data_IF_333158877946
#
_entry.id   IF_333158877946
#
_cell.length_a   1.000
_cell.length_b   1.000
_cell.length_c   1.000
_cell.angle_alpha   90.00
_cell.angle_beta   90.00
_cell.angle_gamma   90.00
#
_symmetry.space_group_name_H-M   'P 1'
#
loop_
_entity.id
_entity.type
_entity.pdbx_description
1 polymer ?
#
# COMPACT_ATOMS: atom_id res chain seq x y z
N UNK A 1 34.31 -7.92 -21.25
CA UNK A 1 34.60 -8.84 -19.79
C UNK A 1 33.88 -7.14 -19.01
N UNK A 2 32.95 -8.30 -18.69
CA UNK A 2 32.29 -7.51 -17.06
C UNK A 2 32.53 -8.27 -15.79
N UNK A 3 33.28 -7.38 -14.98
CA UNK A 3 33.38 -8.06 -13.43
C UNK A 3 32.07 -7.89 -13.16
N UNK A 4 31.68 -9.58 -12.62
CA UNK A 4 30.87 -9.56 -11.78
C UNK A 4 31.29 -9.09 -10.23
N UNK A 5 30.92 -8.08 -9.46
CA UNK A 5 31.06 -7.86 -8.54
C UNK A 5 29.93 -8.88 -6.89
N UNK A 6 30.79 -9.82 -6.47
CA UNK A 6 30.06 -10.40 -5.85
C UNK A 6 29.84 -10.02 -4.27
N UNK A 7 29.20 -9.36 -3.87
CA UNK A 7 29.28 -8.96 -1.94
C UNK A 7 28.89 -10.01 -1.08
N UNK A 8 29.85 -10.74 -0.37
CA UNK A 8 29.33 -11.50 0.51
C UNK A 8 29.11 -10.79 2.10
N UNK A 9 27.47 -10.68 2.68
CA UNK A 9 27.57 -10.13 3.72
C UNK A 9 27.68 -11.28 4.75
N UNK A 10 28.90 -10.94 5.90
CA UNK A 10 28.76 -11.45 7.48
C UNK A 10 27.97 -10.90 8.13
N UNK A 11 26.75 -11.87 8.64
CA UNK A 11 26.54 -11.67 10.00
C UNK A 11 27.09 -11.90 11.08
N UNK A 12 27.56 -10.60 11.71
CA UNK A 12 28.70 -11.03 12.90
C UNK A 12 27.01 -11.17 14.08
N UNK A 13 27.10 -12.04 14.77
CA UNK A 13 26.42 -12.30 16.45
C UNK A 13 26.24 -10.84 17.05
N UNK A 14 24.97 -10.23 17.11
CA UNK A 14 24.84 -9.22 18.50
C UNK A 14 24.11 -10.61 19.40
N UNK A 15 25.28 -10.70 20.13
CA UNK A 15 24.76 -11.78 21.43
C UNK A 15 23.95 -10.56 22.37
N UNK A 16 22.90 -10.72 22.74
CA UNK A 16 21.82 -10.09 24.13
C UNK A 16 22.65 -12.10 24.98
N UNK A 17 23.44 -11.25 26.30
CA UNK A 17 23.10 -12.33 27.14
C UNK A 17 22.05 -12.61 27.83
N UNK A 18 21.44 -14.04 27.86
CA UNK A 18 20.14 -14.51 28.96
C UNK A 18 20.47 -15.80 29.05
N UNK A 19 20.58 -16.19 29.99
CA UNK A 19 20.82 -17.65 30.26
C UNK A 19 19.90 -18.63 30.47
N UNK A 20 19.64 -19.87 30.11
CA UNK A 20 18.64 -20.86 30.12
C UNK A 20 18.68 -21.90 28.94
N UNK A 21 19.29 -22.76 29.26
CA UNK A 21 18.73 -24.46 28.20
C UNK A 21 19.39 -24.46 26.95
N UNK A 22 20.27 -25.20 27.24
CA UNK A 22 20.74 -26.38 25.65
C UNK A 22 19.64 -26.72 25.17
N UNK A 23 19.05 -26.62 23.90
CA UNK A 23 18.82 -27.04 22.32
C UNK A 23 19.74 -26.99 21.01
N UNK A 24 20.03 -27.82 20.59
CA UNK A 24 21.04 -28.02 19.49
C UNK A 24 20.53 -27.24 18.46
N UNK A 25 21.11 -25.80 17.88
CA UNK A 25 20.99 -25.55 16.50
C UNK A 25 20.62 -26.36 15.26
N UNK A 26 19.66 -26.51 14.56
CA UNK A 26 19.34 -26.80 13.49
C UNK A 26 19.88 -25.99 12.65
N UNK A 27 20.82 -26.58 11.70
CA UNK A 27 21.76 -26.10 10.68
C UNK A 27 20.92 -26.28 9.47
N UNK A 28 20.02 -24.58 9.23
CA UNK A 28 19.56 -24.24 8.34
C UNK A 28 20.71 -24.57 6.65
N UNK A 29 20.47 -25.33 6.11
CA UNK A 29 20.90 -25.45 4.49
C UNK A 29 20.96 -24.14 3.92
N UNK A 30 22.31 -24.02 3.75
CA UNK A 30 22.60 -22.77 2.76
C UNK A 30 22.39 -23.59 1.44
N UNK A 31 21.87 -23.30 0.79
CA UNK A 31 21.38 -23.48 -0.75
C UNK A 31 20.18 -22.86 -1.06
N UNK A 32 19.56 -21.80 -0.86
CA UNK A 32 18.70 -20.91 -1.48
C UNK A 32 19.35 -20.82 -3.27
N UNK A 33 18.78 -21.82 -3.70
CA UNK A 33 18.87 -21.56 -5.60
C UNK A 33 18.29 -20.35 -5.86
N UNK A 34 18.91 -18.99 -5.89
CA UNK A 34 17.98 -18.16 -6.39
C UNK A 34 17.85 -18.36 -8.31
N UNK A 35 16.43 -18.45 -8.66
CA UNK A 35 15.93 -18.68 -9.55
C UNK A 35 16.06 -17.64 -10.08
N UNK A 36 16.51 -16.96 -10.46
CA UNK A 36 16.60 -15.62 -11.41
C UNK A 36 15.67 -15.89 -12.86
N UNK A 37 14.13 -15.71 -12.76
CA UNK A 37 13.19 -15.22 -13.69
C UNK A 37 13.36 -14.18 -13.85
N UNK A 38 13.96 -13.73 -14.42
CA UNK A 38 14.00 -12.40 -14.84
C UNK A 38 13.19 -12.65 -16.51
N UNK A 39 12.11 -12.59 -16.29
CA UNK A 39 11.26 -12.20 -17.72
C UNK A 39 11.66 -11.07 -18.37
N UNK A 40 12.33 -10.84 -19.17
CA UNK A 40 13.02 -9.46 -19.43
C UNK A 40 11.59 -9.31 -20.26
N UNK A 41 10.63 -8.76 -20.02
CA UNK A 41 9.74 -8.05 -20.80
C UNK A 41 9.96 -6.44 -22.04
N UNK A 42 10.23 -7.28 -22.65
CA UNK A 42 10.18 -6.05 -23.90
C UNK A 42 9.21 -4.95 -24.02
N UNK A 43 9.14 -4.07 -23.63
CA UNK A 43 8.32 -2.66 -23.94
C UNK A 43 8.09 -2.10 -25.13
N UNK A 44 7.29 -2.42 -25.16
CA UNK A 44 6.53 -1.12 -26.73
C UNK A 44 6.26 -0.23 -26.18
N UNK A 45 7.65 0.65 -27.14
CA UNK A 45 7.16 2.22 -27.05
C UNK A 45 6.48 2.79 -27.46
N UNK A 46 5.46 2.07 -28.43
CA UNK A 46 4.04 2.45 -28.73
C UNK A 46 2.94 2.47 -27.81
N UNK A 47 3.24 1.73 -26.80
CA UNK A 47 2.17 1.72 -26.49
C UNK A 47 2.34 2.46 -24.63
N UNK A 48 1.78 2.86 -23.72
CA UNK A 48 1.30 3.54 -22.82
C UNK A 48 1.27 2.06 -21.88
N UNK A 49 2.20 2.49 -20.84
CA UNK A 49 1.98 1.93 -19.21
C UNK A 49 2.00 2.52 -18.08
N UNK A 50 1.19 1.31 -17.07
CA UNK A 50 1.03 2.27 -15.84
C UNK A 50 1.24 1.42 -14.87
N UNK A 51 1.77 1.78 -13.58
CA UNK A 51 2.15 0.96 -12.58
C UNK A 51 0.86 1.03 -11.47
N UNK A 52 0.51 0.11 -11.25
CA UNK A 52 -0.27 -0.02 -10.29
C UNK A 52 0.48 -0.63 -8.78
N UNK A 53 0.00 0.17 -7.60
CA UNK A 53 1.35 -0.64 -6.83
C UNK A 53 0.32 -0.75 -5.13
N UNK A 54 0.30 -1.36 -4.75
CA UNK A 54 -0.40 -1.46 -3.45
C UNK A 54 0.92 -1.68 -2.16
N UNK A 55 1.29 -1.08 -0.92
CA UNK A 55 1.75 -1.60 0.40
C UNK A 55 1.35 -1.55 1.19
N UNK A 56 1.65 -2.97 2.38
CA UNK A 56 0.80 -3.21 3.75
C UNK A 56 2.51 -2.47 4.42
N UNK A 57 1.84 -2.07 5.30
CA UNK A 57 2.94 -1.26 6.12
C UNK A 57 2.87 -1.36 7.86
N UNK A 58 3.67 -1.53 8.65
CA UNK A 58 3.63 -1.23 10.26
C UNK A 58 4.01 0.29 10.53
N UNK A 59 4.00 1.04 11.77
CA UNK A 59 4.38 1.91 12.00
C UNK A 59 5.43 2.03 13.20
N UNK A 60 6.20 3.10 13.23
CA UNK A 60 6.88 2.98 14.41
C UNK A 60 6.24 2.76 15.85
N UNK A 61 6.67 2.69 16.69
CA UNK A 61 6.24 2.03 17.81
C UNK A 61 5.65 2.83 19.13
N UNK A 62 6.82 4.31 18.48
CA UNK A 62 6.30 5.26 19.31
C UNK A 62 4.78 5.83 18.55
N UNK A 63 4.61 5.63 17.35
CA UNK A 63 3.37 5.91 16.75
C UNK A 63 2.03 5.20 17.16
N UNK A 64 2.54 4.04 17.12
CA UNK A 64 1.57 2.88 17.47
C UNK A 64 0.33 2.93 18.45
N UNK A 65 0.99 3.49 19.68
CA UNK A 65 -0.23 3.92 20.87
C UNK A 65 -0.96 5.50 20.83
N UNK A 66 -0.66 5.59 19.72
CA UNK A 66 -1.38 7.27 19.77
C UNK A 66 -2.29 7.06 19.25
N UNK A 67 -3.70 8.13 19.45
CA UNK A 67 -5.11 8.40 19.63
C UNK A 67 -5.31 7.62 18.02
N UNK A 68 -6.18 7.35 17.47
CA UNK A 68 -6.92 7.05 15.99
C UNK A 68 -7.60 8.74 15.49
N UNK A 69 -7.53 9.47 16.11
CA UNK A 69 -7.42 10.87 15.47
C UNK A 69 -5.74 12.13 14.96
N UNK A 70 -5.55 11.28 16.21
CA UNK A 70 -3.83 12.05 15.60
C UNK A 70 -3.45 10.76 14.91
N UNK A 71 -3.52 9.88 14.62
CA UNK A 71 -3.21 9.09 13.80
C UNK A 71 -3.05 9.06 12.04
N UNK A 72 -4.37 10.08 11.96
CA UNK A 72 -5.12 10.70 10.53
C UNK A 72 -3.97 11.59 10.28
N UNK A 73 -3.35 12.55 10.90
CA UNK A 73 -1.73 13.17 10.64
C UNK A 73 -1.28 12.51 9.75
N UNK A 74 -0.81 12.56 8.45
CA UNK A 74 0.40 11.86 7.56
C UNK A 74 1.53 12.05 8.53
N UNK A 75 1.73 13.15 9.30
CA UNK A 75 3.26 13.25 9.66
C UNK A 75 3.15 12.70 10.95
N UNK A 76 2.74 11.88 11.86
CA UNK A 76 2.00 10.91 12.50
C UNK A 76 2.23 9.31 12.34
N UNK A 77 1.27 9.17 11.72
CA UNK A 77 1.36 7.67 11.45
C UNK A 77 2.92 7.19 11.36
N UNK A 78 3.46 7.69 10.12
CA UNK A 78 5.16 7.12 10.19
C UNK A 78 4.99 5.73 9.85
N UNK A 79 4.20 5.08 8.44
CA UNK A 79 4.04 4.42 8.03
C UNK A 79 5.15 3.54 7.41
N UNK A 80 5.65 2.08 7.70
CA UNK A 80 7.09 1.63 7.51
C UNK A 80 6.24 0.56 6.29
N UNK A 81 6.36 0.55 5.55
CA UNK A 81 6.22 -0.50 4.45
C UNK A 81 7.16 -1.97 4.70
N UNK A 82 6.28 -2.84 4.90
CA UNK A 82 7.01 -4.39 5.19
C UNK A 82 6.66 -4.89 3.69
N UNK A 83 5.83 -5.07 3.17
CA UNK A 83 5.39 -5.71 2.02
C UNK A 83 4.49 -4.39 1.08
N UNK A 84 5.65 -4.79 -0.15
CA UNK A 84 5.96 -3.92 -1.08
C UNK A 84 5.29 -4.81 -2.96
N UNK A 85 4.28 -4.31 -3.54
CA UNK A 85 3.24 -5.02 -4.74
C UNK A 85 3.23 -4.07 -6.01
N UNK A 86 3.88 -4.41 -6.71
CA UNK A 86 3.39 -3.96 -7.83
C UNK A 86 3.05 -4.73 -9.32
N UNK A 87 1.97 -4.14 -10.59
CA UNK A 87 1.95 -4.32 -11.40
C UNK A 87 2.61 -3.19 -12.54
N UNK A 88 2.86 -3.52 -13.42
CA UNK A 88 2.71 -2.93 -14.84
C UNK A 88 1.81 -3.78 -16.22
N UNK A 89 0.96 -2.64 -15.95
CA UNK A 89 -0.16 -2.94 -16.98
C UNK A 89 -0.07 -2.05 -17.90
N UNK A 90 -1.01 -2.38 -19.41
CA UNK A 90 -1.27 -1.48 -20.39
C UNK A 90 -3.11 -0.71 -20.19
N UNK A 91 -3.49 -0.06 -20.72
CA UNK A 91 -4.88 0.27 -20.83
C UNK A 91 -5.52 -1.08 -21.31
N UNK A 92 -5.18 -2.32 -21.31
CA UNK A 92 -6.35 -3.31 -21.55
C UNK A 92 -6.24 -4.03 -20.35
N UNK A 93 -5.16 -3.98 -19.29
CA UNK A 93 -5.08 -4.78 -18.46
C UNK A 93 -4.08 -5.88 -18.71
N UNK A 94 -3.19 -6.05 -19.45
CA UNK A 94 -1.98 -7.03 -19.89
C UNK A 94 -0.98 -6.69 -19.16
N UNK A 95 -0.73 -7.19 -18.48
CA UNK A 95 0.26 -7.50 -16.93
C UNK A 95 1.70 -7.61 -17.82
N UNK A 96 2.38 -6.93 -17.67
CA UNK A 96 4.04 -6.77 -18.70
C UNK A 96 5.02 -7.31 -17.01
N UNK A 97 4.83 -6.93 -16.25
CA UNK A 97 5.34 -6.80 -14.75
C UNK A 97 4.85 -7.25 -13.76
N UNK A 98 5.10 -8.10 -12.34
CA UNK A 98 4.59 -8.58 -11.46
C UNK A 98 5.25 -8.66 -10.35
N UNK A 99 5.52 -8.21 -9.41
CA UNK A 99 7.06 -8.22 -8.71
C UNK A 99 5.95 -7.75 -7.26
N UNK A 100 6.97 -8.58 -6.09
CA UNK A 100 6.70 -8.47 -4.69
C UNK A 100 7.48 -8.66 -3.43
N UNK A 101 7.87 -7.51 -2.85
CA UNK A 101 9.04 -7.91 -1.86
C UNK A 101 8.38 -7.50 -0.26
N UNK A 102 9.04 -8.50 0.33
CA UNK A 102 9.33 -8.54 1.59
C UNK A 102 11.13 -7.50 2.18
N UNK A 103 10.06 -6.42 2.98
CA UNK A 103 10.72 -5.66 3.58
C UNK A 103 11.86 -5.91 4.54
N UNK A 104 13.00 -6.34 4.66
CA UNK A 104 13.64 -7.49 5.34
C UNK A 104 13.77 -6.41 6.98
N UNK A 105 14.17 -4.86 6.59
CA UNK A 105 14.81 -4.27 8.26
C UNK A 105 13.54 -3.76 8.30
N UNK A 106 11.77 -4.39 7.93
CA UNK A 106 10.73 -3.71 9.00
C UNK A 106 9.77 -5.22 8.92
N UNK A 107 10.13 -6.08 8.25
CA UNK A 107 9.37 -7.64 8.26
C UNK A 107 10.12 -8.55 9.62
N UNK A 108 11.63 -7.90 9.57
CA UNK A 108 12.52 -9.39 10.35
C UNK A 108 12.28 -8.86 11.78
N UNK A 109 11.79 -7.47 11.50
CA UNK A 109 11.99 -6.89 12.97
C UNK A 109 10.47 -6.74 14.22
N UNK A 110 10.58 -7.92 15.23
CA UNK A 110 9.21 -7.99 15.82
C UNK A 110 8.62 -6.80 15.82
N UNK A 111 9.73 -6.03 17.04
CA UNK A 111 9.03 -4.93 17.55
C UNK A 111 8.38 -3.74 16.47
N UNK A 112 8.63 -3.84 15.59
CA UNK A 112 8.19 -2.81 14.23
C UNK A 112 6.73 -3.53 13.52
N UNK A 113 7.44 -4.89 12.99
CA UNK A 113 5.93 -5.48 12.57
C UNK A 113 5.01 -6.02 13.15
N UNK A 114 4.89 -6.20 14.89
CA UNK A 114 3.98 -6.46 15.46
C UNK A 114 3.00 -5.29 15.76
N UNK A 115 3.64 -4.16 15.00
CA UNK A 115 2.46 -2.51 14.78
C UNK A 115 1.67 -2.45 14.02
N UNK A 116 1.69 -3.74 13.06
CA UNK A 116 1.17 -3.61 11.74
C UNK A 116 -0.28 -3.81 11.83
N UNK A 117 -1.17 -3.19 10.99
CA UNK A 117 -2.17 -3.96 11.23
C UNK A 117 -3.05 -5.51 10.98
N UNK A 118 -2.25 -6.12 10.02
CA UNK A 118 -1.80 -7.60 9.36
C UNK A 118 -0.97 -8.23 10.12
N UNK A 119 -0.36 -7.84 11.18
CA UNK A 119 0.78 -8.59 12.14
C UNK A 119 0.37 -10.19 11.82
N UNK A 120 -1.43 -10.40 12.54
CA UNK A 120 -1.77 -11.78 12.60
C UNK A 120 -1.13 -12.72 10.97
N UNK A 121 -0.69 -12.20 9.94
CA UNK A 121 -0.77 -12.83 8.83
C UNK A 121 0.74 -12.80 8.60
N UNK A 122 1.54 -12.98 9.34
CA UNK A 122 2.80 -13.58 9.44
C UNK A 122 3.14 -14.66 8.94
N UNK A 123 2.44 -15.93 9.16
CA UNK A 123 2.27 -17.06 8.98
C UNK A 123 2.12 -17.12 7.44
N UNK A 124 1.27 -16.47 6.71
CA UNK A 124 0.93 -16.80 5.55
C UNK A 124 2.11 -15.99 4.53
N UNK A 125 2.37 -14.78 5.23
CA UNK A 125 4.19 -14.41 4.42
C UNK A 125 5.25 -15.38 4.50
N UNK A 126 5.58 -16.09 5.52
CA UNK A 126 6.36 -16.78 5.55
C UNK A 126 5.95 -18.24 4.82
N UNK A 127 4.78 -19.10 4.10
CA UNK A 127 4.47 -19.89 3.50
C UNK A 127 4.56 -19.98 2.33
N UNK A 128 4.10 -17.95 1.69
CA UNK A 128 4.68 -17.46 0.27
C UNK A 128 6.28 -17.34 -0.01
N UNK A 129 7.01 -17.17 1.09
CA UNK A 129 8.51 -17.10 1.09
C UNK A 129 8.62 -18.77 0.71
N UNK A 130 8.63 -19.20 1.61
CA UNK A 130 8.74 -20.93 1.61
C UNK A 130 8.22 -21.56 -0.33
N UNK A 131 7.62 -20.92 -0.71
CA UNK A 131 7.00 -21.21 -2.06
C UNK A 131 7.56 -20.41 -3.14
N UNK A 132 8.45 -19.32 -3.07
CA UNK A 132 9.06 -18.53 -3.77
C UNK A 132 7.89 -17.53 -4.20
N UNK A 133 6.87 -17.18 -3.75
CA UNK A 133 5.85 -16.63 -4.35
C UNK A 133 6.10 -15.33 -4.10
N UNK A 134 6.86 -14.64 -3.32
CA UNK A 134 7.58 -13.58 -2.61
C UNK A 134 8.48 -13.26 -2.04
N UNK A 135 9.88 -12.53 -2.46
CA UNK A 135 11.03 -11.97 -2.20
C UNK A 135 11.52 -11.51 -1.08
N UNK A 136 11.96 -11.74 0.16
CA UNK A 136 12.74 -11.43 1.15
C UNK A 136 13.99 -10.29 0.84
N UNK A 137 14.12 -8.96 0.66
CA UNK A 137 14.85 -8.25 0.56
C UNK A 137 14.71 -6.78 1.42
N UNK A 138 16.39 -6.61 1.17
CA UNK A 138 16.23 -4.60 1.57
C UNK A 138 15.68 -4.08 0.75
N UNK A 139 15.53 -2.64 1.61
CA UNK A 139 14.48 -1.54 1.08
C UNK A 139 15.09 -1.01 -0.04
N UNK A 140 16.71 -0.62 -0.27
CA UNK A 140 17.22 -0.60 -1.15
C UNK A 140 17.50 -1.61 -2.60
N UNK A 141 17.16 -2.99 -2.30
CA UNK A 141 17.07 -3.44 -3.58
C UNK A 141 15.88 -3.27 -4.33
N UNK A 142 14.35 -3.59 -3.27
CA UNK A 142 13.32 -3.50 -3.65
C UNK A 142 12.85 -1.95 -4.20
N UNK A 143 13.46 -1.11 -3.76
CA UNK A 143 13.39 0.45 -4.13
C UNK A 143 13.92 0.79 -5.42
N UNK A 144 14.53 -0.43 -5.63
CA UNK A 144 15.54 0.23 -6.81
C UNK A 144 14.65 -0.77 -7.98
N UNK A 145 14.85 -1.68 -7.72
CA UNK A 145 13.82 -2.54 -8.66
C UNK A 145 12.38 -1.87 -9.17
N UNK A 146 11.43 -0.83 -8.08
CA UNK A 146 10.22 0.15 -8.92
C UNK A 146 11.10 0.98 -8.93
N UNK A 147 12.20 1.94 -8.55
CA UNK A 147 12.49 2.91 -9.90
C UNK A 147 13.14 2.13 -10.87
N UNK A 148 13.52 0.97 -11.45
CA UNK A 148 13.60 0.97 -12.51
C UNK A 148 12.37 0.46 -13.34
N UNK A 149 11.34 0.12 -12.93
CA UNK A 149 10.25 -0.67 -13.54
C UNK A 149 9.34 0.92 -13.48
N UNK A 150 9.45 1.89 -13.18
CA UNK A 150 8.40 3.40 -13.01
C UNK A 150 9.31 3.83 -14.31
N UNK A 151 10.39 3.85 -14.84
CA UNK A 151 11.12 4.16 -16.00
C UNK A 151 10.07 3.94 -17.20
N UNK A 152 9.47 3.10 -17.14
CA UNK A 152 8.52 2.39 -18.55
C UNK A 152 7.78 2.78 -18.58
N UNK A 153 6.83 3.68 -17.12
CA UNK A 153 5.57 3.88 -17.26
C UNK A 153 4.97 5.40 -17.77
N UNK A 154 3.89 5.53 -18.18
CA UNK A 154 3.33 6.70 -18.42
C UNK A 154 3.15 7.95 -17.07
N UNK A 155 2.18 6.67 -15.92
CA UNK A 155 1.97 7.24 -14.32
C UNK A 155 2.27 5.74 -14.02
N UNK A 156 2.06 6.20 -12.27
CA UNK A 156 2.15 5.66 -11.34
C UNK A 156 0.66 5.78 -10.44
N UNK A 157 0.16 4.86 -9.73
CA UNK A 157 -1.03 4.92 -8.83
C UNK A 157 -1.46 3.31 -8.28
N UNK A 158 -2.07 3.77 -7.31
CA UNK A 158 -2.78 3.19 -5.98
C UNK A 158 -4.52 3.01 -5.71
N UNK A 159 -4.48 2.31 -4.70
CA UNK A 159 -5.92 2.86 -4.31
C UNK A 159 -5.71 3.57 -2.89
N UNK A 160 -6.10 4.71 -3.05
CA UNK A 160 -5.57 5.46 -1.75
C UNK A 160 -4.26 6.12 -2.08
N UNK A 161 -3.62 6.52 -3.35
CA UNK A 161 -2.12 7.32 -3.62
C UNK A 161 -1.49 8.03 -2.59
N UNK A 162 -2.57 8.79 -2.25
CA UNK A 162 -1.98 9.66 -0.90
C UNK A 162 -1.25 8.66 0.35
N UNK A 163 -1.78 7.26 0.55
CA UNK A 163 -1.17 6.50 1.62
C UNK A 163 0.19 6.05 0.87
N UNK A 164 -0.05 5.58 0.12
CA UNK A 164 1.45 4.71 -0.68
C UNK A 164 2.54 5.61 -0.89
N UNK A 165 2.23 6.49 -2.21
CA UNK A 165 3.28 7.12 -2.83
C UNK A 165 3.56 8.59 -2.19
N UNK A 166 3.10 9.16 -0.83
CA UNK A 166 3.67 10.27 -0.22
C UNK A 166 3.32 10.11 1.11
N UNK A 167 2.86 9.29 1.67
CA UNK A 167 3.14 9.10 3.22
C UNK A 167 3.98 8.10 3.38
N UNK A 168 3.91 6.59 3.10
CA UNK A 168 4.50 5.24 2.95
C UNK A 168 6.05 5.03 2.45
N UNK A 169 6.01 5.42 1.17
CA UNK A 169 7.17 4.84 0.38
C UNK A 169 8.15 6.11 1.14
N UNK A 170 8.16 7.15 1.05
CA UNK A 170 8.94 8.46 1.54
C UNK A 170 9.52 8.42 3.12
N UNK A 171 8.44 7.89 4.16
CA UNK A 171 8.92 7.78 5.50
C UNK A 171 9.83 6.61 5.68
N UNK A 172 9.61 5.40 4.98
CA UNK A 172 10.18 4.38 4.80
C UNK A 172 11.56 4.62 3.92
N UNK A 173 11.89 5.20 2.84
CA UNK A 173 13.02 5.90 2.26
C UNK A 173 13.81 6.48 3.78
N UNK A 174 13.14 7.57 4.43
CA UNK A 174 13.82 8.30 4.96
C UNK A 174 14.00 7.37 6.65
N UNK A 175 13.59 6.70 6.98
CA UNK A 175 13.48 5.52 8.13
C UNK A 175 14.85 4.34 7.53
N UNK A 176 15.12 3.69 6.73
CA UNK A 176 15.67 3.39 5.97
C UNK A 176 17.21 3.99 5.89
N UNK A 177 17.08 4.76 5.47
CA UNK A 177 18.64 6.87 5.59
C UNK A 177 19.04 6.28 6.55
N UNK A 178 18.14 6.89 8.03
CA UNK A 178 17.96 7.21 8.72
C UNK A 178 18.68 5.75 9.76
N UNK A 179 18.88 4.34 9.69
CA UNK A 179 18.64 3.22 10.07
C UNK A 179 20.20 2.99 9.95
N UNK A 180 20.98 3.25 8.83
CA UNK A 180 22.30 3.43 8.75
C UNK A 180 22.93 4.57 8.65
N UNK A 181 22.38 5.61 9.37
CA UNK A 181 23.03 6.76 9.86
C UNK A 181 23.71 6.43 11.26
N UNK A 182 25.35 7.05 11.33
CA UNK A 182 25.53 7.03 12.95
C UNK A 182 24.61 8.06 13.55
N UNK A 183 23.91 8.46 13.42
CA UNK A 183 22.70 9.58 14.34
C UNK A 183 21.40 9.00 14.46
N UNK A 184 21.42 7.78 14.03
CA UNK A 184 20.08 7.08 13.73
C UNK A 184 19.36 6.74 15.53
N UNK A 185 20.24 6.84 16.55
CA UNK A 185 19.31 6.52 17.82
C UNK A 185 19.29 7.81 18.51
N UNK A 186 19.96 9.23 17.79
CA UNK A 186 19.70 10.78 18.18
C UNK A 186 18.09 10.97 17.30
N UNK A 187 18.21 10.56 16.25
CA UNK A 187 16.61 10.84 15.67
C UNK A 187 15.53 9.76 15.80
N UNK A 188 15.85 8.66 16.22
CA UNK A 188 14.66 7.65 16.71
C UNK A 188 14.17 8.15 18.49
N UNK A 189 15.16 9.06 19.11
CA UNK A 189 15.01 9.68 20.26
C UNK A 189 14.13 11.16 20.18
N UNK A 190 13.97 11.33 18.91
CA UNK A 190 13.40 12.69 18.42
C UNK A 190 12.19 11.94 17.97
N UNK A 191 11.99 10.90 17.06
CA UNK A 191 10.54 10.74 16.91
C UNK A 191 9.74 10.21 17.91
N UNK A 192 10.44 9.74 19.35
CA UNK A 192 9.59 9.08 20.08
C UNK A 192 8.91 10.36 21.21
N UNK A 193 10.02 11.66 21.38
CA UNK A 193 9.64 12.77 21.90
C UNK A 193 8.64 13.57 20.86
N UNK A 194 8.38 13.53 18.99
CA UNK A 194 7.36 14.17 18.80
C UNK A 194 5.89 13.53 19.16
N UNK A 195 6.07 11.92 19.49
CA UNK A 195 4.85 11.34 19.52
C UNK A 195 4.06 11.40 21.07
N UNK A 196 5.03 11.87 21.85
CA UNK A 196 5.20 12.67 23.22
C UNK A 196 4.02 13.46 23.04
N UNK A 197 4.66 14.63 22.69
CA UNK A 197 4.08 16.37 22.85
C UNK A 197 2.77 15.59 21.84
N UNK A 198 2.18 15.04 20.82
CA UNK A 198 1.08 14.51 20.14
C UNK A 198 0.31 14.12 21.03
N UNK A 199 0.88 12.81 21.80
CA UNK A 199 -0.20 12.42 22.75
C UNK A 199 -0.16 13.23 23.64
N UNK A 200 0.11 14.19 24.28
CA UNK A 200 -0.17 15.32 25.04
C UNK A 200 -1.38 16.11 24.76
N UNK A 201 -1.83 16.41 23.47
CA UNK A 201 -2.90 17.30 22.49
C UNK A 201 -1.66 18.57 21.66
N UNK A 202 -0.43 18.44 21.93
CA UNK A 202 0.58 19.58 20.98
C UNK A 202 0.05 19.03 19.28
N UNK A 203 -0.72 19.53 18.64
CA UNK A 203 -0.75 18.71 17.50
C UNK A 203 0.86 19.63 16.31
N UNK A 204 0.96 18.50 15.57
CA UNK A 204 2.29 19.18 14.51
C UNK A 204 1.66 19.47 13.66
N UNK A 205 1.79 21.25 13.39
CA UNK A 205 1.37 21.74 12.20
C UNK A 205 2.58 21.66 11.26
N UNK A 206 2.56 20.93 10.36
CA UNK A 206 3.11 20.96 9.20
C UNK A 206 2.44 20.50 7.69
N UNK A 207 1.98 21.69 7.12
CA UNK A 207 1.33 21.41 5.64
C UNK A 207 2.35 22.39 5.07
N UNK A 208 3.82 20.86 4.72
CA UNK A 208 4.08 21.51 3.52
C UNK A 208 3.16 21.65 2.41
N UNK A 209 3.38 22.49 1.60
CA UNK A 209 2.46 22.53 0.10
C UNK A 209 3.01 21.31 -0.43
N UNK A 210 2.16 20.87 -1.34
CA UNK A 210 2.09 19.05 -1.68
C UNK A 210 1.36 19.55 -2.92
N UNK A 211 2.54 19.12 -4.22
CA UNK A 211 1.58 18.88 -5.41
C UNK A 211 0.94 17.16 -5.13
N UNK A 212 -0.06 16.95 -5.14
CA UNK A 212 -1.32 15.71 -5.34
C UNK A 212 -0.60 14.84 -7.11
N UNK A 213 -0.64 15.45 -7.76
CA UNK A 213 -0.38 15.01 -9.65
C UNK A 213 0.98 14.09 -9.50
N UNK A 214 1.69 14.71 -8.70
CA UNK A 214 3.31 14.05 -9.33
C UNK A 214 3.50 13.35 -7.73
N UNK A 215 4.22 11.86 -8.36
CA UNK A 215 5.09 11.42 -7.32
C UNK A 215 6.54 12.00 -7.87
N UNK A 216 6.99 12.27 -6.57
CA UNK A 216 9.18 12.76 -6.48
C UNK A 216 9.60 11.29 -5.94
N UNK A 217 10.08 10.81 -6.66
CA UNK A 217 11.12 9.55 -6.05
C UNK A 217 12.83 10.09 -6.79
N UNK A 218 13.83 9.88 -5.86
CA UNK A 218 15.05 9.63 -6.42
C UNK A 218 15.57 10.97 -7.19
N UNK A 219 14.32 12.33 -6.94
CA UNK A 219 14.90 13.45 -7.91
C UNK A 219 14.25 13.53 -9.43
N UNK A 220 13.51 12.05 -9.73
CA UNK A 220 12.76 11.84 -10.76
C UNK A 220 11.40 12.23 -9.98
N UNK A 221 10.32 12.61 -11.26
CA UNK A 221 9.11 13.08 -11.04
C UNK A 221 8.00 12.26 -12.14
N UNK A 222 6.86 11.77 -11.30
CA UNK A 222 6.01 10.91 -12.28
C UNK A 222 5.18 11.19 -12.01
N UNK A 223 4.41 10.92 -13.09
CA UNK A 223 2.63 11.53 -13.00
C UNK A 223 1.63 10.39 -12.31
N UNK A 224 1.11 11.12 -10.95
CA UNK A 224 0.29 10.35 -10.37
C UNK A 224 -1.14 10.07 -10.37
N UNK A 225 -2.01 8.99 -10.47
CA UNK A 225 -3.61 8.52 -10.57
C UNK A 225 -3.59 8.63 -8.97
N UNK A 226 -4.56 8.19 -8.75
CA UNK A 226 -5.53 8.13 -7.73
C UNK A 226 -6.76 6.61 -8.06
N UNK A 227 -6.65 5.55 -8.00
CA UNK A 227 -7.52 4.52 -8.06
C UNK A 227 -9.17 4.78 -7.32
N UNK A 228 -8.66 5.14 -6.04
CA UNK A 228 -10.08 5.58 -5.42
C UNK A 228 -10.73 6.84 -5.47
N UNK A 229 -10.29 7.85 -6.14
CA UNK A 229 -11.35 8.59 -6.90
C UNK A 229 -11.61 8.16 -8.12
N UNK A 230 -10.79 7.49 -8.91
CA UNK A 230 -11.24 7.31 -10.20
C UNK A 230 -12.56 6.03 -10.18
N UNK A 231 -12.46 5.43 -8.63
CA UNK A 231 -13.07 4.23 -8.92
C UNK A 231 -14.16 4.67 -8.77
N UNK A 232 -14.76 5.96 -7.53
CA UNK A 232 -15.65 6.46 -7.08
C UNK A 232 -16.63 7.75 -8.20
N UNK A 233 -15.61 7.48 -9.34
CA UNK A 233 -16.27 8.47 -10.33
C UNK A 233 -17.00 7.95 -11.50
N UNK A 234 -16.11 6.81 -11.64
CA UNK A 234 -16.35 5.74 -12.93
C UNK A 234 -16.90 4.22 -12.62
N UNK A 235 -16.82 4.12 -11.37
CA UNK A 235 -17.55 2.45 -11.41
C UNK A 235 -18.43 2.78 -10.14
N UNK A 236 -18.88 3.78 -9.22
CA UNK A 236 -19.50 3.89 -7.78
C UNK A 236 -20.43 5.12 -7.71
N UNK A 237 -19.86 6.10 -8.85
CA UNK A 237 -21.04 7.20 -8.67
C UNK A 237 -22.36 6.81 -9.84
N UNK A 238 -23.26 5.62 -8.97
CA UNK A 238 -24.51 5.03 -9.67
C UNK A 238 -25.52 4.71 -9.02
N UNK A 239 -26.54 4.89 -9.39
CA UNK A 239 -27.42 4.09 -8.42
C UNK A 239 -27.39 2.74 -8.03
N UNK A 240 -27.33 2.06 -9.58
CA UNK A 240 -26.82 0.18 -8.82
C UNK A 240 -26.11 0.09 -8.29
N UNK A 241 -25.01 0.77 -8.12
CA UNK A 241 -23.62 0.67 -6.80
C UNK A 241 -24.44 0.78 -5.48
N UNK A 242 -24.89 2.21 -5.22
CA UNK A 242 -25.26 2.67 -4.06
C UNK A 242 -26.14 1.53 -3.64
N UNK A 243 -27.58 1.05 -4.67
CA UNK A 243 -28.31 0.12 -3.82
C UNK A 243 -28.05 -1.21 -3.89
N UNK A 244 -26.75 -1.83 -4.12
CA UNK A 244 -25.88 -2.74 -3.97
C UNK A 244 -25.64 -2.38 -2.69
N UNK A 245 -25.03 -1.32 -2.55
CA UNK A 245 -24.03 -1.18 -1.22
C UNK A 245 -25.48 -1.54 0.18
N UNK A 246 -26.59 -0.64 -0.23
CA UNK A 246 -27.79 -0.73 0.98
C UNK A 246 -27.64 -2.87 0.78
N UNK A 247 -28.11 -3.46 0.20
CA UNK A 247 -28.57 -4.82 0.01
C UNK A 247 -27.46 -5.54 1.07
N UNK A 248 -26.50 -5.14 1.05
CA UNK A 248 -25.50 -6.18 1.77
C UNK A 248 -25.00 -5.33 2.69
N UNK A 249 -25.28 -4.10 3.23
CA UNK A 249 -24.62 -3.29 4.06
C UNK A 249 -23.09 -2.60 4.00
N UNK A 250 -23.16 -2.37 3.12
CA UNK A 250 -21.65 -2.06 2.25
C UNK A 250 -21.85 -0.03 2.59
N UNK A 251 -22.10 0.12 4.13
CA UNK A 251 -22.07 1.32 4.42
C UNK A 251 -20.84 1.61 5.44
N UNK A 252 -20.23 2.99 5.72
CA UNK A 252 -19.47 3.29 6.86
C UNK A 252 -19.83 3.03 7.72
N UNK A 253 -19.25 2.94 8.87
CA UNK A 253 -19.53 2.52 10.32
C UNK A 253 -20.82 3.49 11.11
N UNK A 254 -20.40 4.77 10.57
CA UNK A 254 -21.66 5.45 11.06
C UNK A 254 -23.17 5.64 9.83
N UNK A 255 -22.94 4.99 9.71
CA UNK A 255 -24.02 4.64 8.28
C UNK A 255 -24.17 5.68 7.27
N UNK A 256 -23.42 6.84 7.41
CA UNK A 256 -23.67 8.05 6.54
C UNK A 256 -22.77 8.41 5.16
N UNK A 257 -21.94 7.18 4.60
CA UNK A 257 -21.45 7.09 3.58
C UNK A 257 -21.74 5.57 3.14
N UNK A 258 -22.01 5.78 1.93
CA UNK A 258 -21.54 4.57 1.14
C UNK A 258 -19.75 3.81 1.25
N UNK A 259 -19.22 2.40 1.45
CA UNK A 259 -18.68 2.33 1.51
C UNK A 259 -17.61 2.52 0.08
N UNK A 260 -16.43 2.90 0.01
CA UNK A 260 -15.48 3.23 -1.52
C UNK A 260 -13.90 2.23 -1.26
N UNK A 261 -14.08 0.82 -0.25
CA UNK A 261 -12.83 0.57 -0.64
C UNK A 261 -12.47 -0.65 -1.79
N UNK A 262 -11.03 -0.69 -2.34
CA UNK A 262 -11.35 -1.83 -3.46
C UNK A 262 -11.72 -2.51 -3.41
N UNK A 263 -11.94 -3.70 -2.36
CA UNK A 263 -12.72 -4.73 -2.44
C UNK A 263 -14.59 -4.10 -3.01
N UNK A 264 -14.59 -3.20 -2.24
CA UNK A 264 -16.51 -3.06 -3.03
C UNK A 264 -16.97 -3.39 -4.13
N UNK A 265 -15.33 -2.32 -4.44
CA UNK A 265 -15.42 -1.50 -5.37
C UNK A 265 -15.18 -2.56 -6.92
N UNK A 266 -14.19 -3.60 -6.33
CA UNK A 266 -14.48 -5.10 -7.67
C UNK A 266 -15.16 -5.41 -6.98
N UNK A 267 -15.99 -6.15 -6.19
CA UNK A 267 -17.18 -6.45 -5.80
C UNK A 267 -17.93 -6.64 -7.01
N UNK A 268 -18.36 -5.06 -7.17
CA UNK A 268 -19.48 -4.85 -8.20
C UNK A 268 -18.95 -4.90 -9.29
N UNK A 269 -17.79 -4.15 -9.69
CA UNK A 269 -17.60 -4.31 -10.87
C UNK A 269 -17.41 -5.74 -11.62
N UNK A 270 -17.09 -6.81 -10.55
CA UNK A 270 -16.32 -8.01 -11.48
C UNK A 270 -18.10 -8.75 -11.31
N UNK A 271 -19.18 -8.49 -10.37
CA UNK A 271 -19.66 -9.41 -10.42
C UNK A 271 -19.90 -9.98 -8.78
N UNK A 272 -18.94 -10.48 -8.50
CA UNK A 272 -17.82 -11.50 -7.45
C UNK A 272 -18.28 -11.08 -6.14
N UNK A 273 -19.88 -10.93 -5.51
CA UNK A 273 -20.14 -10.14 -4.10
C UNK A 273 -19.53 -10.73 -3.18
N UNK A 274 -19.05 -11.95 -3.27
CA UNK A 274 -18.93 -12.72 -2.16
C UNK A 274 -17.24 -13.00 -2.00
N UNK A 275 -16.36 -11.81 -2.88
CA UNK A 275 -14.87 -11.67 -2.90
C UNK A 275 -14.42 -11.00 -1.64
N UNK A 276 -13.66 -12.29 -1.02
CA UNK A 276 -12.86 -11.18 0.31
C UNK A 276 -11.65 -11.12 -0.48
N UNK A 277 -10.97 -9.95 0.34
CA UNK A 277 -9.45 -9.31 -0.19
C UNK A 277 -8.14 -10.28 0.70
N UNK A 278 -7.33 -10.25 0.19
CA UNK A 278 -6.29 -10.86 0.59
C UNK A 278 -5.62 -10.37 1.86
N UNK A 279 -5.76 -8.74 1.33
CA UNK A 279 -4.73 -7.64 2.24
C UNK A 279 -3.00 -8.38 1.90
N UNK A 280 -2.75 -8.50 1.00
CA UNK A 280 -1.23 -8.71 0.85
C UNK A 280 -0.93 -7.43 -0.48
N UNK A 281 0.16 -6.79 -0.85
CA UNK A 281 0.18 -5.90 -1.51
C UNK A 281 0.11 -6.71 -2.94
N UNK A 282 0.52 -7.40 -3.11
CA UNK A 282 0.69 -8.23 -4.49
C UNK A 282 -1.07 -8.76 -5.05
N UNK A 283 -1.52 -9.50 -3.81
CA UNK A 283 -2.68 -9.51 -4.01
C UNK A 283 -3.81 -8.69 -4.31
N UNK A 284 -3.91 -7.25 -3.51
CA UNK A 284 -4.16 -6.35 -3.10
C UNK A 284 -4.05 -5.41 -4.82
N UNK A 285 -2.86 -5.39 -5.29
CA UNK A 285 -2.32 -4.30 -6.72
C UNK A 285 -3.19 -5.09 -7.46
N UNK A 286 -3.05 -7.21 -7.77
CA UNK A 286 -4.05 -7.51 -8.73
C UNK A 286 -5.46 -7.45 -8.89
N UNK A 287 -5.92 -6.91 -8.07
CA UNK A 287 -7.65 -6.78 -8.12
C UNK A 287 -7.62 -5.06 -8.44
N UNK A 288 -6.77 -4.06 -7.93
CA UNK A 288 -6.87 -3.00 -8.50
C UNK A 288 -6.30 -2.47 -9.83
N UNK A 289 -5.33 -3.26 -10.01
CA UNK A 289 -4.80 -3.44 -11.72
C UNK A 289 -6.12 -3.78 -12.94
N UNK A 290 -7.29 -4.71 -12.12
CA UNK A 290 -7.96 -5.28 -12.68
C UNK A 290 -9.20 -3.94 -13.07
N UNK A 291 -9.45 -2.93 -11.51
CA UNK A 291 -10.35 -1.76 -11.79
C UNK A 291 -9.90 -1.10 -12.51
N UNK A 292 -8.71 -0.36 -12.78
CA UNK A 292 -7.92 0.25 -13.40
C UNK A 292 -8.08 -0.16 -15.02
N UNK A 293 -8.22 -0.80 -15.34
CA UNK A 293 -8.20 -1.74 -16.79
C UNK A 293 -9.71 -1.19 -16.95
N UNK A 294 -10.82 -1.34 -15.84
CA UNK A 294 -12.01 -1.36 -16.00
C UNK A 294 -12.56 0.21 -16.23
N UNK A 295 -12.05 0.94 -15.49
CA UNK A 295 -11.52 2.52 -15.52
C UNK A 295 -11.71 3.12 -16.89
N UNK A 296 -10.66 2.33 -17.06
CA UNK A 296 -10.10 2.88 -19.04
C UNK A 296 -10.97 2.90 -20.01
N UNK A 297 -11.60 1.66 -19.85
CA UNK A 297 -12.68 0.93 -20.96
C UNK A 297 -13.78 2.11 -20.44
N UNK A 298 -14.41 2.17 -19.33
CA UNK A 298 -15.54 3.35 -18.90
C UNK A 298 -15.06 4.58 -19.65
N UNK A 299 -13.79 5.00 -19.08
CA UNK A 299 -14.23 6.20 -19.58
C UNK A 299 -13.07 6.90 -20.86
N UNK A 300 -13.88 5.69 -21.60
CA UNK A 300 -13.10 5.79 -23.09
C UNK A 300 -11.37 6.46 -23.47
N UNK A 301 -10.75 5.44 -22.96
CA UNK A 301 -9.22 5.93 -22.85
C UNK A 301 -9.24 7.54 -22.22
N UNK A 302 -9.94 8.25 -21.62
CA UNK A 302 -9.70 9.29 -21.18
C UNK A 302 -9.84 9.60 -20.02
N UNK A 303 -8.97 9.45 -19.35
CA UNK A 303 -8.50 8.82 -17.56
C UNK A 303 -7.87 10.31 -17.34
N UNK A 304 -8.51 10.74 -16.41
CA UNK A 304 -8.05 12.46 -15.94
C UNK A 304 -7.19 11.65 -14.61
N UNK A 305 -5.66 11.88 -14.49
CA UNK A 305 -4.58 11.65 -13.86
C UNK A 305 -4.98 12.65 -12.52
N UNK A 306 -4.36 12.49 -11.47
CA UNK A 306 -4.24 13.55 -10.45
C UNK A 306 -5.43 12.69 -8.87
N UNK A 307 -4.99 13.42 -7.91
CA UNK A 307 -5.69 13.25 -7.13
C UNK A 307 -7.62 13.90 -6.35
N UNK A 308 -7.88 13.31 -6.24
CA UNK A 308 -9.20 13.05 -5.64
C UNK A 308 -9.22 13.54 -4.06
N UNK A 309 -9.65 14.94 -3.26
CA UNK A 309 -9.52 14.65 -2.10
C UNK A 309 -10.90 14.54 -1.36
N UNK A 310 -11.24 13.38 -0.56
CA UNK A 310 -12.28 12.79 -0.52
C UNK A 310 -13.31 12.41 -1.20
N UNK A 311 -12.94 11.66 -1.77
CA UNK A 311 -13.68 11.32 -3.08
C UNK A 311 -15.14 10.27 -2.99
N UNK A 312 -15.09 9.75 -1.59
CA UNK A 312 -16.81 8.99 -1.21
C UNK A 312 -17.62 10.27 -1.41
N UNK A 313 -17.16 11.34 -1.36
CA UNK A 313 -18.66 12.71 -1.36
C UNK A 313 -18.81 12.73 -2.13
N UNK A 314 -18.33 12.02 -3.42
CA UNK A 314 -18.40 11.90 -5.04
C UNK A 314 -20.53 11.50 -5.12
N UNK A 315 -20.24 9.93 -4.25
CA UNK A 315 -21.42 9.17 -4.38
C UNK A 315 -22.77 9.86 -3.22
N UNK A 316 -22.11 10.92 -2.84
CA UNK A 316 -23.21 11.67 -1.64
C UNK A 316 -23.84 10.71 -0.49
N UNK A 317 -24.46 10.62 0.62
CA UNK A 317 -24.69 10.24 1.45
C UNK A 317 -26.10 9.52 1.17
N UNK A 318 -26.04 8.44 2.05
CA UNK A 318 -27.07 7.17 2.15
C UNK A 318 -28.45 7.81 2.77
N UNK A 319 -28.49 8.73 3.30
CA UNK A 319 -29.48 9.50 3.78
C UNK A 319 -30.27 10.64 2.73
N UNK A 320 -29.68 11.15 1.77
CA UNK A 320 -29.95 11.77 0.04
C UNK A 320 -30.48 10.78 -0.66
N UNK A 321 -29.43 9.59 -0.91
CA UNK A 321 -29.75 8.48 -1.81
C UNK A 321 -31.21 7.62 -1.37
N UNK A 322 -31.33 7.45 -0.20
CA UNK A 322 -32.48 6.88 0.58
C UNK A 322 -34.12 8.03 0.33
N UNK A 323 -33.86 9.16 0.70
CA UNK A 323 -34.54 9.71 0.38
C UNK A 323 -35.11 9.98 -1.24
N UNK A 324 -34.60 10.15 -2.42
CA UNK A 324 -34.78 9.73 -3.67
C UNK A 324 -35.37 8.34 -3.93
N UNK A 325 -34.88 7.88 -3.66
CA UNK A 325 -35.09 5.77 -3.50
C UNK A 325 -36.14 5.04 -2.28
N UNK A 326 -36.91 5.44 -1.94
CA UNK A 326 -37.75 5.29 -0.69
C UNK A 326 -38.56 3.85 -0.31
N UNK A 327 -38.01 2.74 -1.31
CA UNK A 327 -37.85 1.33 -1.93
C UNK A 327 -36.86 0.71 -0.78
N UNK A 328 -35.77 1.21 -0.52
CA UNK A 328 -34.46 1.06 0.14
C UNK A 328 -34.62 1.87 1.93
N UNK A 329 -35.83 2.18 2.23
CA UNK A 329 -35.64 3.31 3.64
C UNK A 329 -35.75 1.74 4.59
N UNK A 330 -36.14 0.73 4.75
CA UNK A 330 -36.01 -0.66 5.52
C UNK A 330 -34.76 -0.86 5.57
N UNK A 331 -33.98 -0.66 4.75
CA UNK A 331 -32.12 -1.46 4.59
C UNK A 331 -31.65 -0.46 5.34
N UNK A 332 -31.90 1.04 6.23
CA UNK A 332 -31.37 1.11 7.13
C UNK A 332 -31.54 1.63 8.59
N UNK A 333 -31.20 2.20 9.12
CA UNK A 333 -31.22 2.39 10.40
C UNK A 333 -31.17 3.59 11.27
N UNK A 334 -31.89 4.64 10.51
CA UNK A 334 -31.75 5.93 10.95
C UNK A 334 -33.32 6.52 10.20
N UNK A 335 -34.24 7.43 11.35
CA UNK A 335 -35.31 8.60 11.31
C UNK A 335 -35.24 8.98 9.81
N UNK A 336 -35.85 8.82 8.88
CA UNK A 336 -36.14 9.65 7.57
C UNK A 336 -36.41 11.02 7.80
#
# INVERSE_FOLDING_TARGET
MKKLLTFVFRYDNISMSGEGNEGKPHQLRKDLIFMKTTVSVKYDRRRKYYLVLDCESATLPCAHDLPADAKKDVAIAKPLIYDLGWKIIDKKGRVYSRKNFLISEIFSVPSIFDTAYYASKRPLYLEKLERGEITLTDWRTASAELENDMQYVEAVGAYNSMFDFKKAIPFTELYINQLYSPDFHDWLKNQNKICEKIANGFGSSSSKEFDPDVFRFRGKVYPLFDLWGLSCKYIMDNDDYKATCLQNGWQTESGKYFKTSAETAYRFASGKLDFDEAHTAIDDADIESEIFALIVKKAKNQVEMGIEYFPFRILGTVRKFVSQHPEFADLVDFEI
#
